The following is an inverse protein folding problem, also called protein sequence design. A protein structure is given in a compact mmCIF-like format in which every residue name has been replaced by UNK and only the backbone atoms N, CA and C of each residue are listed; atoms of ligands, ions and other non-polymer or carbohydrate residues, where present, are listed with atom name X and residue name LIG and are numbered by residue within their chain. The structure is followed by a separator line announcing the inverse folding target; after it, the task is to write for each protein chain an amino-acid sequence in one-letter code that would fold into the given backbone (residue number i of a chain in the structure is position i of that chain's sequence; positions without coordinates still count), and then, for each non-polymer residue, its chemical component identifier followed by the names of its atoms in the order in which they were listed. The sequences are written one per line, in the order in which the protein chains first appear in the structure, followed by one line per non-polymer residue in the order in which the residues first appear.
data_IF_996844957414
#
_entry.id   IF_996844957414
#
_cell.length_a   1.000
_cell.length_b   1.000
_cell.length_c   1.000
_cell.angle_alpha   90.00
_cell.angle_beta   90.00
_cell.angle_gamma   90.00
#
_symmetry.space_group_name_H-M   'P 1'
#
loop_
_entity.id
_entity.type
_entity.pdbx_description
1 polymer ?
#
# COMPACT_ATOMS: atom_id res chain seq x y z
N UNK A 1 5.74 10.59 -29.49
CA UNK A 1 5.67 9.45 -28.55
C UNK A 1 4.77 10.03 -27.55
N UNK A 2 3.78 9.66 -27.34
CA UNK A 2 2.58 9.94 -26.33
C UNK A 2 3.14 9.22 -24.78
N UNK A 3 3.92 10.66 -23.70
CA UNK A 3 3.67 9.62 -22.41
C UNK A 3 2.66 9.04 -22.02
N UNK A 4 3.34 7.45 -21.48
CA UNK A 4 1.67 7.17 -20.90
C UNK A 4 1.52 8.27 -19.47
N UNK A 5 -0.11 8.08 -19.42
CA UNK A 5 -0.51 9.18 -18.55
C UNK A 5 -0.47 8.15 -16.97
N UNK A 6 -0.08 6.93 -16.71
CA UNK A 6 0.39 5.91 -15.67
C UNK A 6 1.53 6.00 -15.14
N UNK A 7 2.81 6.59 -15.89
CA UNK A 7 4.23 6.72 -15.60
C UNK A 7 3.90 8.24 -14.57
N UNK A 8 3.54 7.33 -13.08
CA UNK A 8 3.97 8.28 -11.79
C UNK A 8 5.93 7.94 -11.60
N UNK A 9 6.97 9.07 -11.39
CA UNK A 9 7.51 9.56 -10.50
C UNK A 9 7.23 9.15 -9.48
N UNK A 10 8.41 9.09 -8.31
CA UNK A 10 7.80 8.70 -6.74
C UNK A 10 7.07 9.66 -6.09
N UNK A 11 5.61 9.04 -6.49
CA UNK A 11 4.74 10.02 -5.68
C UNK A 11 4.17 10.03 -3.89
N UNK A 12 4.47 10.83 -3.51
CA UNK A 12 3.93 10.58 -1.85
C UNK A 12 2.15 10.68 -2.38
N UNK A 13 1.88 9.08 -1.43
CA UNK A 13 0.87 8.84 -1.00
C UNK A 13 0.01 9.52 0.05
N UNK A 14 -0.99 10.35 -0.51
CA UNK A 14 -1.71 10.98 0.89
C UNK A 14 -2.55 9.65 1.39
N UNK A 15 -2.62 9.05 2.34
CA UNK A 15 -3.49 7.70 3.15
C UNK A 15 -3.96 8.49 4.09
N UNK A 16 -5.35 8.37 3.58
CA UNK A 16 -6.39 8.61 5.05
C UNK A 16 -7.01 7.16 5.79
N UNK A 17 -6.57 6.68 7.18
CA UNK A 17 -6.44 5.51 7.30
C UNK A 17 -7.36 5.20 9.23
N UNK A 18 -8.14 4.36 9.18
CA UNK A 18 -8.88 4.07 10.41
C UNK A 18 -7.59 4.40 11.65
N UNK A 19 -7.96 5.42 12.92
CA UNK A 19 -7.18 5.51 14.13
C UNK A 19 -6.42 4.12 14.54
N UNK A 20 -7.19 3.42 14.68
CA UNK A 20 -6.46 1.92 14.99
C UNK A 20 -5.53 1.40 13.97
N UNK A 21 -5.74 1.61 12.84
CA UNK A 21 -4.52 0.85 11.83
C UNK A 21 -3.33 2.00 11.79
N UNK A 22 -3.91 3.65 12.24
CA UNK A 22 -2.43 4.30 12.28
C UNK A 22 -1.91 4.18 14.13
N UNK A 23 -2.70 3.83 14.85
CA UNK A 23 -2.02 3.76 16.02
C UNK A 23 -0.92 2.38 16.21
N UNK A 24 -1.40 1.64 15.01
CA UNK A 24 -0.71 0.49 15.14
C UNK A 24 0.92 0.66 14.55
N UNK A 25 0.66 1.26 13.24
CA UNK A 25 1.53 1.88 12.24
C UNK A 25 2.76 2.75 13.28
N UNK A 26 2.37 3.65 14.00
CA UNK A 26 3.08 4.38 14.96
C UNK A 26 3.51 3.29 16.21
N UNK A 27 2.87 2.33 16.46
CA UNK A 27 3.55 0.47 17.22
C UNK A 27 4.77 0.65 17.03
N UNK A 28 4.45 0.05 15.62
CA UNK A 28 5.33 -0.52 14.55
C UNK A 28 6.86 0.33 14.44
N UNK A 29 6.65 1.38 14.19
CA UNK A 29 7.43 2.61 14.18
C UNK A 29 8.36 2.72 15.29
N UNK A 30 8.01 2.78 16.42
CA UNK A 30 8.51 3.02 17.81
C UNK A 30 9.37 1.89 18.25
N UNK A 31 8.90 0.53 17.53
CA UNK A 31 9.51 -0.47 17.68
C UNK A 31 10.14 -0.66 16.49
N UNK A 32 10.75 0.03 16.09
CA UNK A 32 11.99 -0.09 14.79
C UNK A 32 11.59 -1.16 13.91
N UNK A 33 10.52 -1.23 13.67
CA UNK A 33 9.67 -2.38 12.58
C UNK A 33 9.36 -1.94 11.51
N UNK A 34 10.47 -1.87 10.32
CA UNK A 34 9.63 -2.00 9.08
C UNK A 34 10.37 -0.09 8.71
N UNK A 35 10.55 0.39 9.34
CA UNK A 35 10.72 1.91 9.55
C UNK A 35 11.16 2.56 11.11
N UNK A 36 11.29 4.22 10.67
CA UNK A 36 11.46 4.82 11.91
C UNK A 36 9.86 5.35 11.82
N UNK A 37 9.27 5.83 10.84
CA UNK A 37 8.03 6.33 10.69
C UNK A 37 6.71 5.74 10.31
N UNK A 38 5.68 5.91 10.84
CA UNK A 38 4.60 5.16 10.23
C UNK A 38 4.24 5.26 9.27
N UNK A 39 4.64 6.34 8.52
CA UNK A 39 4.79 6.68 6.56
C UNK A 39 5.54 5.79 5.99
N UNK A 40 6.80 5.43 6.56
CA UNK A 40 8.00 4.36 6.14
C UNK A 40 7.14 2.76 6.33
N UNK A 41 6.66 2.62 7.73
CA UNK A 41 6.34 1.61 7.67
C UNK A 41 5.06 1.04 6.81
N UNK A 42 4.02 2.01 6.70
CA UNK A 42 2.83 1.74 5.58
C UNK A 42 2.96 2.16 4.40
N UNK A 43 4.30 2.40 4.14
CA UNK A 43 4.82 2.31 2.42
C UNK A 43 5.33 0.84 2.41
N UNK A 44 6.43 0.49 3.59
CA UNK A 44 7.10 -1.02 3.35
C UNK A 44 5.71 -1.42 3.70
N UNK A 45 4.79 -1.74 4.04
CA UNK A 45 3.32 -2.85 3.95
C UNK A 45 2.87 -2.86 2.34
N UNK A 46 2.80 -1.57 1.78
CA UNK A 46 1.65 -1.38 0.83
C UNK A 46 2.80 -1.81 -0.53
N UNK A 47 3.82 -1.65 -0.24
CA UNK A 47 4.77 -2.42 -1.31
C UNK A 47 5.18 -3.90 -1.55
N UNK A 48 5.20 -4.54 -0.36
CA UNK A 48 5.11 -5.62 -0.05
C UNK A 48 4.06 -6.59 -0.60
N UNK A 49 2.51 -5.72 -0.16
CA UNK A 49 1.36 -6.29 -0.53
C UNK A 49 0.63 -6.36 -2.42
N UNK A 50 1.32 -5.49 -2.39
CA UNK A 50 1.61 -4.94 -3.58
C UNK A 50 2.15 -5.48 -4.41
N UNK A 51 3.07 -6.09 -4.00
CA UNK A 51 4.43 -7.73 -4.99
C UNK A 51 3.47 -8.63 -4.43
N UNK A 52 2.85 -9.31 -3.43
CA UNK A 52 2.45 -10.44 -3.22
C UNK A 52 0.68 -10.16 -4.24
N UNK A 53 -0.06 -9.07 -4.78
CA UNK A 53 -0.58 -9.15 -5.34
C UNK A 53 -0.52 -9.21 -6.82
N UNK A 54 1.03 -8.71 -7.10
CA UNK A 54 1.26 -8.68 -8.57
C UNK A 54 1.71 -10.72 -8.69
N UNK A 55 2.05 -10.97 -7.83
CA UNK A 55 2.53 -12.53 -8.13
C UNK A 55 1.02 -14.25 -7.86
N UNK A 56 0.54 -12.96 -7.32
CA UNK A 56 -1.08 -13.89 -7.36
C UNK A 56 -1.76 -13.56 -8.95
N UNK A 57 -1.14 -12.92 -9.85
CA UNK A 57 -1.91 -12.34 -10.80
C UNK A 57 -3.02 -12.19 -10.30
N UNK A 58 -3.33 -11.06 -9.49
CA UNK A 58 -4.71 -10.28 -8.91
C UNK A 58 -5.27 -9.65 -9.78
N UNK A 59 -4.46 -8.80 -10.52
CA UNK A 59 -4.86 -8.05 -11.75
C UNK A 59 -5.74 -9.13 -13.05
N UNK A 60 -5.42 -10.10 -12.86
CA UNK A 60 -6.31 -11.34 -14.04
C UNK A 60 -7.37 -11.84 -13.43
N UNK A 61 -7.55 -11.73 -12.14
CA UNK A 61 -8.60 -12.40 -11.11
C UNK A 61 -10.24 -11.02 -11.45
N UNK A 62 -10.82 -11.27 -12.14
CA UNK A 62 -12.04 -10.90 -12.05
C UNK A 62 -13.20 -10.75 -10.02
N UNK A 63 -12.63 -9.77 -9.56
CA UNK A 63 -13.57 -10.10 -8.53
C UNK A 63 -14.91 -10.18 -8.37
N UNK A 64 -15.64 -10.99 -8.50
CA UNK A 64 -16.66 -11.04 -8.31
C UNK A 64 -17.72 -9.88 -7.70
N UNK A 65 -18.85 -9.13 -8.42
CA UNK A 65 -19.25 -8.79 -8.29
C UNK A 65 -20.14 -8.79 -6.44
N UNK A 66 -20.10 -9.00 -5.46
CA UNK A 66 -20.54 -9.45 -4.43
C UNK A 66 -22.54 -9.62 -5.11
N UNK A 67 -22.89 -10.49 -4.70
CA UNK A 67 -24.31 -10.72 -5.37
C UNK A 67 -24.95 -10.53 -3.47
N UNK A 68 -25.70 -9.22 -3.86
CA UNK A 68 -26.07 -9.04 -2.96
C UNK A 68 -27.39 -10.04 -2.52
#
# INVERSE_FOLDING_TARGET
MARPENRSEARSLSLTLPEETFNYLVLLAGLGKLGRTENEVATHILVREAYAMIERGFHERKIPVATE
#
